data_IF_179214023406
#
_entry.id   IF_179214023406
#
_cell.length_a   1.000
_cell.length_b   1.000
_cell.length_c   1.000
_cell.angle_alpha   90.00
_cell.angle_beta   90.00
_cell.angle_gamma   90.00
#
_symmetry.space_group_name_H-M   'P 1'
#
loop_
_entity.id
_entity.type
_entity.pdbx_description
1 polymer ?
#
# COMPACT_ATOMS: atom_id res chain seq x y z
N UNK A 1 -60.87 60.86 9.07
CA UNK A 1 -61.18 60.29 10.64
C UNK A 1 -59.82 59.57 11.15
N UNK A 2 -58.81 60.37 11.87
CA UNK A 2 -58.53 60.06 12.81
C UNK A 2 -57.01 58.78 12.34
N UNK A 3 -55.53 58.78 12.72
CA UNK A 3 -54.73 58.33 13.61
C UNK A 3 -54.49 56.86 14.05
N UNK A 4 -53.55 56.29 14.40
CA UNK A 4 -51.90 56.58 14.54
C UNK A 4 -51.26 55.35 14.09
N UNK A 5 -49.98 55.79 14.28
CA UNK A 5 -48.88 54.52 14.49
C UNK A 5 -48.98 53.30 15.61
N UNK A 6 -48.32 52.31 15.41
CA UNK A 6 -47.16 52.14 16.91
C UNK A 6 -46.30 51.19 15.94
N UNK A 7 -45.02 52.03 16.27
CA UNK A 7 -43.73 50.81 15.58
C UNK A 7 -43.11 49.73 16.90
N UNK A 8 -42.60 48.70 16.67
CA UNK A 8 -41.75 47.89 17.40
C UNK A 8 -40.32 47.46 16.96
N UNK A 9 -39.40 48.14 17.17
CA UNK A 9 -38.11 47.35 16.43
C UNK A 9 -38.18 45.48 16.96
N UNK A 10 -37.67 44.46 16.80
CA UNK A 10 -37.23 43.40 17.17
C UNK A 10 -36.02 42.59 16.19
N UNK A 11 -34.90 43.35 16.61
CA UNK A 11 -33.84 42.75 16.68
C UNK A 11 -33.68 41.23 15.45
N UNK A 12 -32.10 41.59 14.56
CA UNK A 12 -31.15 40.73 13.67
C UNK A 12 -30.87 39.83 14.58
N UNK A 13 -31.35 38.42 13.40
CA UNK A 13 -30.93 37.16 13.54
C UNK A 13 -30.05 37.10 12.09
N UNK A 14 -29.20 37.67 11.90
CA UNK A 14 -27.97 36.89 11.08
C UNK A 14 -27.92 35.52 11.15
N UNK A 15 -28.74 34.89 10.50
CA UNK A 15 -28.22 33.57 9.89
C UNK A 15 -26.58 33.16 9.51
N UNK A 16 -25.88 33.02 10.57
CA UNK A 16 -24.58 33.39 10.17
C UNK A 16 -24.64 31.29 10.15
N UNK A 17 -24.77 31.15 8.14
CA UNK A 17 -24.44 29.90 8.24
C UNK A 17 -22.76 29.42 8.74
N UNK A 18 -22.10 28.77 9.42
CA UNK A 18 -21.40 28.93 9.96
C UNK A 18 -20.66 27.29 9.06
N UNK A 19 -19.90 27.49 7.57
CA UNK A 19 -19.23 26.71 7.18
C UNK A 19 -18.35 25.72 8.11
N UNK A 20 -18.97 24.80 8.42
CA UNK A 20 -17.56 23.77 9.24
C UNK A 20 -17.53 23.55 8.66
N UNK A 21 -16.05 23.61 8.34
CA UNK A 21 -15.07 22.98 7.39
C UNK A 21 -14.41 22.29 8.17
N UNK A 22 -14.52 21.03 7.75
CA UNK A 22 -14.38 19.90 8.35
C UNK A 22 -12.80 20.04 7.51
N UNK A 23 -11.65 20.85 8.17
CA UNK A 23 -10.15 20.74 7.96
C UNK A 23 -9.90 19.34 8.80
N UNK A 24 -10.10 17.66 7.28
CA UNK A 24 -9.20 16.56 8.01
C UNK A 24 -7.66 17.17 7.81
N UNK A 25 -7.22 17.42 8.95
CA UNK A 25 -6.13 17.40 9.07
C UNK A 25 -5.17 16.03 8.89
N UNK A 26 -4.68 16.49 7.41
CA UNK A 26 -3.88 15.35 7.35
C UNK A 26 -2.93 15.34 8.39
N UNK A 27 -2.40 14.20 9.09
CA UNK A 27 -1.10 14.48 9.65
C UNK A 27 0.20 14.38 9.13
N UNK A 28 0.72 15.14 8.45
CA UNK A 28 1.92 15.30 8.52
C UNK A 28 2.61 14.73 8.99
N UNK A 29 3.42 13.61 9.05
CA UNK A 29 4.33 12.33 9.51
C UNK A 29 5.42 13.83 9.74
N UNK A 30 5.82 14.12 11.18
CA UNK A 30 6.96 14.78 11.33
C UNK A 30 8.11 14.13 10.95
N UNK A 31 9.77 14.87 10.54
CA UNK A 31 10.69 14.24 11.35
C UNK A 31 10.72 13.51 12.52
N UNK A 32 10.92 14.11 13.33
CA UNK A 32 11.14 13.56 14.64
C UNK A 32 10.44 12.38 14.37
N UNK A 33 8.85 11.67 13.97
CA UNK A 33 8.07 10.69 13.83
C UNK A 33 8.64 9.42 12.92
N UNK A 34 10.08 9.67 12.44
CA UNK A 34 10.16 8.50 11.79
C UNK A 34 11.98 8.32 12.75
N UNK A 35 12.17 7.14 11.85
CA UNK A 35 13.53 6.35 12.21
C UNK A 35 13.77 5.64 10.75
N UNK A 36 15.21 5.41 11.05
CA UNK A 36 15.87 4.71 9.73
C UNK A 36 16.30 2.86 10.54
N UNK A 37 15.89 2.13 9.69
CA UNK A 37 16.28 0.98 9.92
C UNK A 37 17.20 0.27 9.47
N UNK A 38 18.25 -0.20 9.60
CA UNK A 38 19.43 -0.87 8.93
C UNK A 38 19.81 -2.48 8.94
N UNK A 39 19.48 -2.95 7.93
CA UNK A 39 19.28 -3.96 7.71
C UNK A 39 20.50 -4.70 7.09
N UNK A 40 22.03 -4.10 7.45
CA UNK A 40 23.15 -3.97 7.10
C UNK A 40 23.21 -4.33 5.38
N UNK A 41 21.86 -4.65 4.47
CA UNK A 41 22.39 -4.53 3.22
C UNK A 41 21.64 -3.14 2.41
N UNK A 42 20.57 -2.93 3.04
CA UNK A 42 20.01 -1.93 2.95
C UNK A 42 19.24 -1.03 4.01
N UNK A 43 19.04 0.24 3.73
CA UNK A 43 18.64 0.71 5.28
C UNK A 43 17.07 1.49 4.80
N UNK A 44 16.21 1.57 5.29
CA UNK A 44 14.36 2.05 4.84
C UNK A 44 14.36 2.96 5.88
N UNK A 45 13.95 4.34 5.38
CA UNK A 45 13.15 5.31 6.69
C UNK A 45 11.72 4.59 6.82
N UNK A 46 11.18 5.18 8.23
CA UNK A 46 9.96 4.12 8.44
C UNK A 46 9.64 5.19 9.57
N UNK A 47 7.69 5.16 10.05
CA UNK A 47 7.44 5.30 11.63
C UNK A 47 8.79 4.73 12.63
N UNK A 48 8.52 5.70 13.30
CA UNK A 48 9.68 5.55 14.71
C UNK A 48 8.50 4.43 15.47
N UNK A 49 7.29 3.92 15.26
CA UNK A 49 6.71 2.81 15.90
C UNK A 49 6.83 1.24 15.31
N UNK A 50 7.29 1.47 14.31
CA UNK A 50 7.73 0.77 13.41
C UNK A 50 8.96 -0.43 14.19
N UNK A 51 8.69 -1.58 14.16
CA UNK A 51 10.20 -2.62 14.30
C UNK A 51 10.53 -3.33 13.45
N UNK A 52 12.07 -3.49 13.34
CA UNK A 52 13.00 -4.82 12.73
C UNK A 52 12.50 -6.14 13.43
N UNK A 53 12.15 -6.90 12.09
CA UNK A 53 12.38 -8.60 12.99
C UNK A 53 13.34 -9.39 11.88
N UNK A 54 14.05 -10.10 12.55
CA UNK A 54 14.53 -10.88 12.21
C UNK A 54 13.49 -12.11 11.57
N UNK A 55 14.34 -12.92 10.63
CA UNK A 55 13.10 -13.83 10.47
C UNK A 55 14.16 -15.09 8.96
N UNK A 56 14.69 -15.96 9.79
CA UNK A 56 15.18 -17.33 9.11
C UNK A 56 15.34 -17.47 8.03
N UNK A 57 15.74 -17.26 7.02
CA UNK A 57 15.92 -17.92 5.28
C UNK A 57 16.88 -18.99 5.50
N UNK A 58 16.59 -20.01 4.52
CA UNK A 58 16.98 -20.88 4.36
C UNK A 58 18.26 -20.77 2.97
N UNK A 59 18.07 -20.11 2.19
CA UNK A 59 19.05 -19.90 1.15
C UNK A 59 18.82 -18.61 0.43
N UNK A 60 17.90 -17.72 1.54
CA UNK A 60 17.63 -16.23 1.37
C UNK A 60 18.04 -15.39 2.35
N UNK A 61 18.48 -13.70 2.04
CA UNK A 61 18.87 -12.63 3.10
C UNK A 61 16.73 -12.62 3.52
N UNK A 62 16.37 -12.74 4.37
CA UNK A 62 14.75 -12.83 4.69
C UNK A 62 15.30 -11.70 6.39
N UNK A 63 13.61 -11.27 6.39
CA UNK A 63 13.67 -10.22 7.34
C UNK A 63 12.35 -9.40 7.27
N UNK A 64 11.97 -8.54 8.26
CA UNK A 64 10.96 -7.34 8.14
C UNK A 64 10.57 -6.40 9.03
N UNK A 65 9.53 -5.85 8.90
CA UNK A 65 9.33 -5.20 9.77
C UNK A 65 7.64 -5.44 10.46
N UNK A 66 7.86 -5.24 11.50
CA UNK A 66 6.00 -5.07 12.45
C UNK A 66 5.63 -3.57 12.13
N UNK A 67 4.61 -3.72 11.95
CA UNK A 67 3.66 -2.06 12.15
C UNK A 67 3.12 -1.93 13.03
N UNK A 68 3.10 -0.56 13.40
CA UNK A 68 2.19 -0.23 15.01
C UNK A 68 0.69 -0.72 15.00
N UNK A 69 0.54 -1.47 13.66
CA UNK A 69 -1.26 -2.24 13.41
C UNK A 69 -1.04 -3.68 13.84
N UNK A 70 0.14 -4.13 14.10
CA UNK A 70 0.79 -5.42 13.97
C UNK A 70 0.55 -5.81 12.65
N UNK A 71 0.66 -5.53 11.53
CA UNK A 71 1.58 -5.70 10.13
C UNK A 71 2.15 -6.20 9.98
N UNK A 72 2.80 -7.37 9.05
CA UNK A 72 4.13 -7.61 9.04
C UNK A 72 4.67 -7.71 7.90
N UNK A 73 5.65 -6.87 7.36
CA UNK A 73 6.32 -6.35 5.99
C UNK A 73 7.60 -7.50 6.33
N UNK A 74 7.82 -8.16 5.22
CA UNK A 74 8.53 -9.31 4.55
C UNK A 74 9.36 -8.85 3.63
N UNK A 75 10.96 -8.91 3.27
CA UNK A 75 12.21 -8.49 2.56
C UNK A 75 12.40 -9.89 2.15
N UNK A 76 12.65 -10.04 0.88
CA UNK A 76 13.05 -11.48 0.58
C UNK A 76 14.48 -10.87 -0.44
N UNK A 77 15.53 -11.17 -0.20
CA UNK A 77 16.71 -11.10 -1.03
C UNK A 77 17.19 -11.95 -1.69
N UNK A 78 17.28 -12.57 -2.64
CA UNK A 78 17.76 -14.26 -3.34
C UNK A 78 17.60 -14.13 -4.48
N UNK A 79 17.98 -15.22 -4.81
CA UNK A 79 17.99 -15.70 -6.46
C UNK A 79 16.47 -15.84 -6.90
N UNK A 80 15.93 -16.65 -5.95
CA UNK A 80 14.30 -17.04 -6.07
C UNK A 80 13.23 -16.19 -5.70
N UNK A 81 13.90 -14.88 -5.24
CA UNK A 81 12.78 -14.06 -4.42
C UNK A 81 11.12 -13.45 -5.22
N UNK A 82 10.45 -13.45 -4.49
CA UNK A 82 9.01 -13.88 -5.23
C UNK A 82 9.05 -12.28 -6.14
N UNK A 83 8.06 -12.97 -7.60
CA UNK A 83 8.04 -11.61 -7.69
C UNK A 83 6.65 -11.19 -8.10
N UNK A 84 6.27 -10.52 -6.86
CA UNK A 84 5.24 -9.56 -6.81
C UNK A 84 4.54 -8.74 -7.78
N UNK A 85 4.95 -8.39 -9.07
CA UNK A 85 4.19 -7.80 -9.89
C UNK A 85 3.51 -9.06 -10.71
N UNK A 86 4.04 -9.89 -10.58
CA UNK A 86 3.04 -11.25 -11.33
C UNK A 86 1.98 -11.60 -11.08
N UNK A 87 1.95 -11.09 -9.47
CA UNK A 87 0.53 -11.42 -9.10
C UNK A 87 -0.68 -10.54 -9.66
N UNK A 88 -0.83 -10.86 -10.75
CA UNK A 88 -1.87 -10.63 -11.83
C UNK A 88 -3.36 -11.47 -11.54
N UNK A 89 -3.62 -11.60 -9.98
CA UNK A 89 -5.14 -12.34 -9.96
C UNK A 89 -5.89 -11.63 -9.88
N UNK A 90 -6.44 -11.70 -11.06
CA UNK A 90 -7.42 -10.23 -11.25
C UNK A 90 -8.81 -10.16 -10.02
N UNK A 91 -9.64 -9.51 -10.15
CA UNK A 91 -10.74 -9.52 -9.06
C UNK A 91 -11.82 -10.27 -9.97
N UNK A 92 -11.66 -11.47 -10.44
CA UNK A 92 -12.28 -12.39 -11.02
C UNK A 92 -12.58 -13.75 -10.00
N UNK A 93 -13.54 -14.13 -9.39
CA UNK A 93 -13.94 -15.58 -8.60
C UNK A 93 -14.91 -16.35 -9.45
N UNK A 94 -14.80 -17.74 -9.19
CA UNK A 94 -15.82 -18.30 -9.04
C UNK A 94 -16.69 -18.69 -8.10
N UNK A 95 -17.53 -19.50 -7.64
CA UNK A 95 -18.21 -19.79 -6.31
C UNK A 95 -17.39 -19.75 -5.31
N UNK A 96 -16.31 -21.10 -5.66
CA UNK A 96 -15.37 -21.46 -4.25
C UNK A 96 -14.34 -20.80 -3.84
N UNK A 97 -14.05 -20.21 -4.79
CA UNK A 97 -12.42 -18.91 -4.54
C UNK A 97 -13.88 -17.68 -3.72
N UNK A 98 -14.58 -17.51 -4.09
CA UNK A 98 -15.57 -16.16 -3.68
C UNK A 98 -15.69 -16.67 -1.97
N UNK A 99 -16.62 -17.79 -2.21
CA UNK A 99 -16.62 -18.47 -0.54
C UNK A 99 -15.61 -18.62 0.30
N UNK A 100 -14.63 -18.95 -0.19
CA UNK A 100 -13.11 -18.66 0.87
C UNK A 100 -12.15 -17.13 1.13
N UNK A 101 -12.88 -16.28 0.41
CA UNK A 101 -12.89 -14.62 0.97
C UNK A 101 -13.39 -14.29 2.63
N UNK A 102 -12.66 -14.26 3.39
CA UNK A 102 -12.71 -13.38 4.36
C UNK A 102 -13.91 -12.43 4.37
N UNK A 103 -14.54 -12.16 5.55
CA UNK A 103 -16.03 -11.13 5.86
C UNK A 103 -15.55 -9.76 5.04
N UNK A 104 -13.81 -9.50 6.11
CA UNK A 104 -12.99 -8.14 5.37
C UNK A 104 -13.41 -7.85 3.73
N UNK A 105 -13.08 -8.71 2.89
CA UNK A 105 -12.29 -8.78 1.97
C UNK A 105 -13.97 -8.61 1.29
N UNK A 106 -14.78 -9.64 1.47
CA UNK A 106 -16.37 -9.79 0.57
C UNK A 106 -16.62 -8.34 1.06
N UNK A 107 -16.29 -7.35 1.92
CA UNK A 107 -16.95 -6.58 2.83
C UNK A 107 -16.50 -5.36 1.37
N UNK A 108 -15.17 -5.04 1.36
CA UNK A 108 -14.27 -4.50 -0.02
C UNK A 108 -14.68 -4.48 -1.44
N UNK A 109 -14.90 -6.12 -1.81
CA UNK A 109 -15.55 -6.52 -2.83
C UNK A 109 -17.00 -5.61 -3.05
N UNK A 110 -17.47 -5.34 -2.40
CA UNK A 110 -19.21 -4.41 -2.63
C UNK A 110 -19.01 -3.43 -3.19
N UNK A 111 -17.82 -2.13 -3.16
CA UNK A 111 -17.40 -1.19 -4.01
C UNK A 111 -16.58 -1.50 -4.68
N UNK A 112 -16.29 -2.52 -5.00
CA UNK A 112 -15.09 -2.84 -6.18
C UNK A 112 -15.32 -3.55 -7.56
N UNK A 113 -14.99 -3.05 -8.52
CA UNK A 113 -15.57 -4.06 -10.03
C UNK A 113 -14.38 -5.30 -9.78
N UNK A 114 -15.82 -6.40 -10.00
CA UNK A 114 -15.23 -7.79 -9.89
C UNK A 114 -15.77 -8.30 -10.64
N UNK A 115 -15.89 -9.82 -11.00
CA UNK A 115 -16.72 -10.69 -11.78
C UNK A 115 -16.89 -12.06 -11.01
N UNK A 116 -18.24 -12.31 -11.12
CA UNK A 116 -18.48 -13.54 -10.36
C UNK A 116 -18.78 -14.82 -11.35
N UNK A 117 -17.96 -15.29 -11.49
CA UNK A 117 -18.70 -16.48 -12.58
C UNK A 117 -18.58 -17.90 -12.21
N UNK A 118 -19.27 -18.87 -13.41
CA UNK A 118 -19.60 -20.51 -12.75
C UNK A 118 -17.84 -21.06 -13.03
N UNK A 119 -17.20 -20.75 -13.83
CA UNK A 119 -16.16 -21.67 -13.92
C UNK A 119 -14.69 -20.32 -14.49
N UNK A 120 -13.76 -20.19 -13.72
CA UNK A 120 -12.53 -19.46 -14.23
C UNK A 120 -11.96 -20.04 -15.59
N UNK A 121 -12.39 -20.70 -16.49
CA UNK A 121 -11.75 -21.71 -17.39
C UNK A 121 -12.92 -20.81 -19.05
N UNK A 122 -14.13 -20.19 -18.61
CA UNK A 122 -14.77 -19.41 -19.43
C UNK A 122 -13.86 -18.16 -20.19
N UNK A 123 -14.15 -17.94 -21.46
CA UNK A 123 -13.61 -16.61 -22.24
C UNK A 123 -13.53 -15.66 -21.61
N UNK A 124 -12.73 -15.27 -20.55
CA UNK A 124 -12.46 -13.99 -19.40
C UNK A 124 -11.43 -12.97 -20.23
N UNK A 125 -12.06 -11.64 -20.43
CA UNK A 125 -10.53 -10.60 -20.79
C UNK A 125 -10.49 -10.36 -18.87
N UNK A 126 -9.33 -11.50 -18.39
CA UNK A 126 -8.98 -10.68 -16.96
C UNK A 126 -8.13 -9.18 -16.51
N UNK A 127 -7.91 -8.53 -17.77
CA UNK A 127 -7.34 -7.39 -17.59
C UNK A 127 -8.31 -5.89 -17.34
N UNK A 128 -9.85 -6.53 -17.49
CA UNK A 128 -10.60 -5.56 -16.76
C UNK A 128 -11.05 -5.58 -15.54
N UNK A 129 -10.03 -6.83 -14.51
CA UNK A 129 -10.27 -6.83 -13.38
C UNK A 129 -9.00 -6.63 -12.52
N UNK A 130 -8.34 -5.53 -12.54
CA UNK A 130 -6.75 -5.78 -12.27
C UNK A 130 -7.44 -5.66 -10.71
N UNK A 131 -6.54 -6.03 -9.99
CA UNK A 131 -6.39 -6.60 -8.32
C UNK A 131 -5.46 -5.31 -7.92
N UNK A 132 -4.22 -5.15 -8.57
CA UNK A 132 -3.56 -4.10 -8.25
C UNK A 132 -2.74 -3.54 -9.21
N UNK A 133 -1.90 -2.14 -9.29
CA UNK A 133 -1.65 -2.07 -9.79
C UNK A 133 0.20 -1.84 -9.89
N UNK A 134 0.76 -1.40 -10.62
CA UNK A 134 2.37 -1.54 -10.44
C UNK A 134 2.96 0.14 -11.37
N UNK A 135 3.23 0.70 -11.07
CA UNK A 135 4.20 1.64 -11.07
C UNK A 135 6.00 1.66 -10.85
N UNK A 136 6.26 2.65 -11.93
CA UNK A 136 7.48 2.54 -12.07
C UNK A 136 8.59 3.46 -11.09
N UNK A 137 9.64 3.55 -10.66
CA UNK A 137 10.16 4.07 -9.64
C UNK A 137 12.15 3.75 -9.94
N UNK A 138 12.69 5.02 -9.77
CA UNK A 138 14.27 5.27 -9.60
C UNK A 138 14.27 4.83 -7.93
N UNK A 139 14.92 4.03 -7.82
CA UNK A 139 14.99 3.68 -5.86
C UNK A 139 16.48 3.51 -5.92
N UNK A 140 17.02 4.69 -5.34
CA UNK A 140 18.44 4.81 -5.22
C UNK A 140 19.15 4.31 -6.38
N UNK A 141 19.82 3.93 -6.69
CA UNK A 141 20.60 3.56 -8.02
C UNK A 141 19.63 2.23 -9.26
N UNK A 142 18.62 2.14 -8.45
CA UNK A 142 18.05 0.84 -9.16
C UNK A 142 16.46 0.92 -10.11
N UNK A 143 16.15 0.28 -11.12
CA UNK A 143 14.80 0.35 -11.60
C UNK A 143 14.25 -0.58 -10.55
N UNK A 144 13.12 -0.18 -10.13
CA UNK A 144 12.16 -0.68 -8.98
C UNK A 144 10.49 -0.64 -9.48
N UNK A 145 9.52 -1.41 -8.77
CA UNK A 145 8.27 -1.55 -9.17
C UNK A 145 7.77 -1.41 -8.07
N UNK A 146 6.90 -0.36 -8.17
CA UNK A 146 5.79 -0.70 -6.64
C UNK A 146 4.32 -0.83 -6.57
N UNK A 147 4.40 -2.15 -6.05
CA UNK A 147 2.95 -2.42 -6.24
C UNK A 147 1.81 -1.74 -5.23
N UNK A 148 1.15 -1.54 -5.65
CA UNK A 148 -0.27 -0.98 -4.75
C UNK A 148 -1.51 -1.92 -5.29
N UNK A 149 -2.38 -2.09 -3.96
CA UNK A 149 -3.48 -2.34 -4.42
C UNK A 149 -4.60 -1.48 -5.11
N UNK A 150 -5.60 -2.11 -5.75
CA UNK A 150 -6.38 -0.88 -6.63
C UNK A 150 -7.44 -0.31 -5.82
N UNK A 151 -8.00 -1.16 -4.58
CA UNK A 151 -8.68 -1.60 -3.35
C UNK A 151 -7.64 -1.02 -2.17
N UNK A 152 -7.81 -0.31 -1.57
CA UNK A 152 -7.00 -0.04 -0.66
C UNK A 152 -7.36 -0.98 0.55
N UNK A 153 -6.53 -1.40 1.16
CA UNK A 153 -6.77 -2.70 2.10
C UNK A 153 -7.20 -4.29 1.44
N UNK A 154 -6.92 -4.28 0.46
CA UNK A 154 -7.32 -5.46 -0.61
C UNK A 154 -6.38 -5.73 -1.74
N UNK A 155 -5.29 -6.45 -1.30
CA UNK A 155 -3.87 -7.02 -2.22
C UNK A 155 -2.90 -6.47 -1.44
N UNK A 156 -1.71 -6.90 -2.31
CA UNK A 156 -0.68 -6.19 -2.15
C UNK A 156 -0.30 -4.82 -2.19
N UNK A 157 0.71 -4.80 -1.08
CA UNK A 157 1.40 -3.36 -1.36
C UNK A 157 3.23 -3.82 -0.98
N UNK A 158 3.84 -2.93 -1.91
CA UNK A 158 5.50 -3.79 -2.19
C UNK A 158 6.17 -3.16 -3.20
N UNK A 159 7.58 -3.25 -3.13
CA UNK A 159 8.48 -3.03 -3.99
C UNK A 159 8.72 -4.43 -4.03
N UNK A 160 9.31 -4.50 -5.89
CA UNK A 160 10.37 -5.43 -6.25
C UNK A 160 11.09 -4.44 -6.90
N UNK A 161 12.45 -5.39 -7.02
CA UNK A 161 13.71 -5.19 -7.71
C UNK A 161 14.50 -6.42 -8.32
N UNK A 162 14.24 -5.86 -10.00
CA UNK A 162 14.08 -7.33 -10.79
C UNK A 162 16.07 -7.43 -10.87
N UNK A 163 16.24 -6.35 -10.52
CA UNK A 163 18.55 -6.40 -10.59
C UNK A 163 18.98 -6.43 -9.48
N UNK A 164 19.40 -6.39 -8.18
CA UNK A 164 20.24 -6.09 -7.47
C UNK A 164 21.68 -6.27 -7.97
N UNK A 165 22.18 -7.27 -7.98
CA UNK A 165 23.24 -7.64 -8.71
C UNK A 165 23.73 -8.91 -9.56
N UNK A 166 24.51 -9.44 -10.21
CA UNK A 166 24.29 -10.74 -11.01
C UNK A 166 24.73 -10.13 -12.20
N UNK A 167 24.56 -11.69 -13.01
CA UNK A 167 24.40 -11.42 -14.28
C UNK A 167 22.71 -12.21 -14.93
N UNK A 168 21.90 -11.99 -16.05
CA UNK A 168 20.95 -12.14 -16.45
C UNK A 168 21.19 -13.37 -16.92
N UNK A 169 22.23 -13.10 -17.76
CA UNK A 169 22.73 -14.25 -18.60
C UNK A 169 23.41 -15.63 -18.21
N UNK A 170 23.89 -15.00 -16.87
CA UNK A 170 24.59 -16.70 -15.91
C UNK A 170 23.43 -16.97 -14.79
N UNK A 171 22.50 -16.72 -15.32
CA UNK A 171 20.94 -16.87 -13.91
C UNK A 171 21.63 -16.69 -12.54
N UNK A 172 22.39 -15.83 -12.22
CA UNK A 172 23.21 -15.41 -11.12
C UNK A 172 22.72 -13.79 -10.11
N UNK A 173 21.36 -13.63 -11.15
CA UNK A 173 20.31 -12.59 -10.49
C UNK A 173 19.82 -12.56 -9.31
N UNK A 174 20.41 -11.69 -8.51
CA UNK A 174 19.86 -11.50 -7.31
C UNK A 174 18.77 -10.46 -7.33
N UNK A 175 17.61 -11.07 -6.81
CA UNK A 175 16.14 -10.02 -6.70
C UNK A 175 16.04 -9.43 -5.57
N UNK A 176 14.54 -8.15 -5.26
CA UNK A 176 14.82 -8.07 -3.97
C UNK A 176 12.68 -7.91 -4.10
N UNK A 177 12.27 -8.56 -3.39
CA UNK A 177 10.98 -7.95 -2.54
C UNK A 177 10.72 -7.49 -1.11
N UNK A 178 9.88 -6.58 -1.08
CA UNK A 178 9.18 -6.18 -0.03
C UNK A 178 8.33 -5.69 -0.13
N UNK A 179 7.04 -6.73 0.61
CA UNK A 179 5.77 -6.55 1.08
C UNK A 179 5.24 -6.71 1.92
N UNK A 180 3.96 -6.52 1.71
CA UNK A 180 2.89 -6.91 2.74
C UNK A 180 1.28 -6.99 2.73
N UNK A 181 0.36 -7.28 2.91
CA UNK A 181 -0.57 -7.91 2.35
C UNK A 181 -2.17 -7.19 3.09
N UNK A 182 -3.04 -6.93 2.75
CA UNK A 182 -4.04 -5.85 3.23
C UNK A 182 -3.81 -5.34 4.33
N UNK A 183 -2.60 -4.16 4.09
CA UNK A 183 -2.61 -3.41 4.61
C UNK A 183 -3.96 -2.12 4.53
N UNK A 184 -3.47 -1.68 5.98
CA UNK A 184 -4.54 -0.63 6.22
C UNK A 184 -4.81 0.93 5.28
N UNK A 185 -5.36 1.54 4.92
CA UNK A 185 -4.92 2.72 4.14
C UNK A 185 -3.74 3.18 4.68
N UNK A 186 -4.13 3.34 5.82
CA UNK A 186 -2.53 4.80 6.50
C UNK A 186 -1.02 3.79 6.22
N UNK A 187 -1.46 2.30 7.06
CA UNK A 187 -0.09 1.92 6.80
C UNK A 187 0.40 1.41 5.35
N UNK A 188 -0.66 1.63 4.62
CA UNK A 188 -0.17 1.61 2.81
C UNK A 188 0.57 2.63 2.29
N UNK A 189 0.15 3.62 2.85
CA UNK A 189 0.41 5.66 2.46
C UNK A 189 1.92 5.21 2.98
N UNK A 190 1.89 4.72 4.47
CA UNK A 190 3.55 4.86 4.79
C UNK A 190 4.18 4.15 4.52
N UNK A 191 4.08 3.27 3.91
CA UNK A 191 4.75 1.81 3.78
C UNK A 191 5.13 2.47 1.91
N UNK A 192 4.46 2.62 1.38
CA UNK A 192 4.58 3.66 0.36
C UNK A 192 6.06 4.61 -0.04
N UNK A 193 5.67 5.22 1.20
CA UNK A 193 6.58 6.28 0.69
C UNK A 193 8.11 6.08 1.85
N UNK A 194 7.46 4.97 2.73
CA UNK A 194 8.83 4.17 3.23
C UNK A 194 9.61 3.57 2.20
N UNK A 195 8.87 2.85 1.39
CA UNK A 195 9.81 2.15 0.29
C UNK A 195 10.80 3.21 -0.69
N UNK A 196 10.24 4.40 -0.99
CA UNK A 196 11.44 5.45 -1.86
C UNK A 196 12.40 5.57 -1.09
N UNK A 197 12.23 5.83 -0.09
CA UNK A 197 14.08 6.27 1.10
C UNK A 197 14.74 4.80 0.99
N UNK A 198 14.25 3.65 0.50
CA UNK A 198 15.60 2.55 0.50
C UNK A 198 16.62 2.96 0.00
N UNK A 199 17.88 2.55 0.75
CA UNK A 199 18.92 3.00 -0.09
C UNK A 199 19.83 1.66 0.46
N UNK A 200 21.04 1.31 -0.54
CA UNK A 200 21.43 0.38 -0.47
C UNK A 200 22.86 0.38 -0.59
N UNK A 201 23.78 -0.36 0.81
CA UNK A 201 25.11 0.12 1.24
C UNK A 201 25.99 -0.29 0.49
N UNK A 202 25.55 -1.25 -0.85
CA UNK A 202 26.73 -1.75 -1.57
C UNK A 202 25.89 -1.42 -2.58
N UNK A 203 26.71 -1.25 -3.99
CA UNK A 203 25.47 -1.45 -4.92
C UNK A 203 25.18 -0.31 -6.24
N UNK A 204 25.29 0.71 -5.58
CA UNK A 204 25.37 1.84 -6.47
C UNK A 204 26.91 2.62 -7.15
N UNK A 205 26.76 1.34 -8.08
CA UNK A 205 28.47 1.28 -8.99
C UNK A 205 28.08 2.06 -10.46
#
# INVERSE_FOLDING_TARGET
>A
MMLQLISIFRLKRFVLIGCFVLATSCKSISTSDLQTIDFKTFEITVPNTWRAIEIRGIDSYVGGIVTNENDTLVFDIGWYSYNITNDDFPLVFDKESYEALTEKEKNLLKSTKHLLVDSLSSNIDFKNYPKQKTEHYRIDCYDAKIVTPINKGFGITGIYIDSLKGSKKLYTKSKMALYGTHLSPNIESDFTNAMKTIKFKKHCL
#
